data_IF_411705267913
#
_entry.id   IF_411705267913
#
_cell.length_a   1.000
_cell.length_b   1.000
_cell.length_c   1.000
_cell.angle_alpha   90.00
_cell.angle_beta   90.00
_cell.angle_gamma   90.00
#
_symmetry.space_group_name_H-M   'P 1'
#
loop_
_entity.id
_entity.type
_entity.pdbx_description
1 polymer ?
#
# COMPACT_ATOMS: atom_id res chain seq x y z
N UNK A 1 -17.15 -9.42 23.23
CA UNK A 1 -17.49 -9.29 24.78
C UNK A 1 -15.55 -9.27 24.85
N UNK A 2 -14.56 -9.30 24.33
CA UNK A 2 -13.34 -9.44 24.28
C UNK A 2 -12.42 -7.92 24.19
N UNK A 3 -12.93 -7.45 23.95
CA UNK A 3 -12.58 -6.30 23.85
C UNK A 3 -11.68 -5.53 24.63
N UNK A 4 -12.25 -5.77 25.88
CA UNK A 4 -11.25 -5.58 27.15
C UNK A 4 -9.89 -6.08 26.87
N UNK A 5 -10.00 -7.29 26.80
CA UNK A 5 -8.84 -8.44 26.37
C UNK A 5 -7.75 -7.78 25.13
N UNK A 6 -8.38 -7.72 24.47
CA UNK A 6 -7.67 -6.67 22.89
C UNK A 6 -7.14 -5.84 23.49
N UNK A 7 -7.49 -4.34 23.73
CA UNK A 7 -7.22 -3.27 24.68
C UNK A 7 -5.92 -3.16 25.20
N UNK A 8 -5.86 -4.58 26.03
CA UNK A 8 -4.07 -4.88 26.72
C UNK A 8 -3.37 -5.55 25.91
N UNK A 9 -3.09 -5.36 24.81
CA UNK A 9 -2.80 -6.07 23.87
C UNK A 9 -1.18 -4.81 22.99
N UNK A 10 0.01 -5.39 22.75
CA UNK A 10 0.58 -4.18 22.29
C UNK A 10 0.34 -3.60 21.14
N UNK A 11 -0.19 -4.43 20.34
CA UNK A 11 -0.67 -4.32 18.60
C UNK A 11 -1.93 -3.25 18.97
N UNK A 12 -2.49 -3.07 20.18
CA UNK A 12 -4.14 -1.94 20.28
C UNK A 12 -2.92 -0.77 20.71
N UNK A 13 -2.19 -0.52 20.77
CA UNK A 13 -1.25 0.72 21.10
C UNK A 13 -0.96 1.29 19.38
N UNK A 14 -0.71 0.98 18.64
CA UNK A 14 -0.39 1.11 17.57
C UNK A 14 -1.55 1.20 16.71
N UNK A 15 -2.43 0.87 16.91
CA UNK A 15 -3.91 1.42 16.32
C UNK A 15 -4.30 2.96 16.64
N UNK A 16 -3.92 2.95 18.51
CA UNK A 16 -4.82 3.86 19.03
C UNK A 16 -3.75 5.25 18.14
N UNK A 17 -2.39 4.79 17.86
CA UNK A 17 -1.22 5.89 17.43
C UNK A 17 -2.14 6.19 16.20
N UNK A 18 -2.60 4.96 15.47
CA UNK A 18 -3.05 5.25 13.82
C UNK A 18 -4.29 6.19 13.77
N UNK A 19 -5.21 5.97 14.67
CA UNK A 19 -6.51 6.65 15.22
C UNK A 19 -6.62 8.10 15.33
N UNK A 20 -5.37 8.58 15.84
CA UNK A 20 -5.37 9.70 16.08
C UNK A 20 -5.88 10.96 15.66
N UNK A 21 -5.98 11.69 15.85
CA UNK A 21 -7.31 13.34 14.67
C UNK A 21 -5.90 14.03 14.16
N UNK A 22 -6.05 14.53 12.97
CA UNK A 22 -5.45 15.28 11.77
C UNK A 22 -6.02 17.11 12.51
N UNK A 23 -5.17 18.04 12.63
CA UNK A 23 -5.62 19.27 12.31
C UNK A 23 -5.64 19.47 11.36
N UNK A 24 -7.34 20.70 10.74
CA UNK A 24 -7.74 20.91 8.93
C UNK A 24 -6.86 21.36 8.03
N UNK A 25 -5.52 22.19 8.90
CA UNK A 25 -4.71 22.83 7.98
C UNK A 25 -3.39 21.93 7.67
N UNK A 26 -3.04 20.99 8.62
CA UNK A 26 -2.10 19.65 8.32
C UNK A 26 -2.66 18.71 7.47
N UNK A 27 -1.44 17.88 6.94
CA UNK A 27 -1.57 17.05 5.75
C UNK A 27 -2.77 17.02 4.39
N UNK A 28 -2.28 18.47 4.51
CA UNK A 28 -3.52 18.68 2.78
C UNK A 28 -3.15 17.60 1.92
N UNK A 29 -3.89 16.69 0.90
CA UNK A 29 -3.87 16.27 -0.75
C UNK A 29 -5.19 16.94 -1.56
N UNK A 30 -4.42 17.19 -2.27
CA UNK A 30 -5.29 17.18 -3.59
C UNK A 30 -5.86 15.75 -3.93
N UNK A 31 -5.68 14.83 -3.72
CA UNK A 31 -5.74 13.62 -3.61
C UNK A 31 -7.29 13.18 -2.97
N UNK A 32 -7.23 13.68 -1.18
CA UNK A 32 -8.27 13.44 -0.35
C UNK A 32 -9.32 14.40 -0.75
N UNK A 33 -9.36 15.65 -1.49
CA UNK A 33 -9.84 17.09 -1.93
C UNK A 33 -11.23 16.59 -3.10
N UNK A 34 -10.47 15.57 -3.75
CA UNK A 34 -11.30 14.93 -4.75
C UNK A 34 -12.36 13.94 -3.92
N UNK A 35 -11.92 13.72 -3.38
CA UNK A 35 -12.61 12.33 -2.93
C UNK A 35 -14.71 12.67 -2.48
N UNK A 36 -15.22 13.67 -3.50
CA UNK A 36 -16.71 14.70 -3.14
C UNK A 36 -18.12 14.06 -3.51
N UNK A 37 -18.25 12.80 -3.83
CA UNK A 37 -19.36 12.53 -4.32
C UNK A 37 -20.23 11.44 -3.18
N UNK A 38 -20.00 11.63 -2.18
CA UNK A 38 -20.83 10.98 -1.83
C UNK A 38 -21.80 10.97 -0.27
N UNK A 39 -22.35 10.14 0.01
CA UNK A 39 -22.87 10.48 1.82
C UNK A 39 -21.92 10.23 3.22
N UNK A 40 -20.54 9.55 2.35
CA UNK A 40 -19.76 9.14 3.08
C UNK A 40 -18.83 9.86 3.43
N UNK A 41 -18.48 10.84 2.06
CA UNK A 41 -17.52 11.68 1.80
C UNK A 41 -16.73 12.25 3.21
N UNK A 42 -17.27 12.97 4.10
CA UNK A 42 -16.57 13.52 4.76
C UNK A 42 -15.82 12.60 6.18
N UNK A 43 -16.49 11.65 6.38
CA UNK A 43 -15.68 10.34 6.65
C UNK A 43 -14.46 9.82 5.77
N UNK A 44 -15.13 9.99 4.69
CA UNK A 44 -13.76 9.07 3.76
C UNK A 44 -12.48 10.50 3.41
N UNK A 45 -13.15 11.40 3.51
CA UNK A 45 -11.91 12.13 3.51
C UNK A 45 -11.22 12.70 4.94
N UNK A 46 -11.78 12.29 6.00
CA UNK A 46 -11.36 12.44 7.09
C UNK A 46 -9.86 11.05 7.15
N UNK A 47 -10.71 10.20 6.95
CA UNK A 47 -9.57 9.08 7.01
C UNK A 47 -8.93 9.16 5.63
N UNK A 48 -8.81 9.56 4.42
CA UNK A 48 -7.76 9.97 3.63
C UNK A 48 -6.80 10.79 4.11
N UNK A 49 -6.90 11.88 4.88
CA UNK A 49 -6.27 12.90 5.89
C UNK A 49 -5.48 11.91 6.63
N UNK A 50 -5.98 10.92 7.57
CA UNK A 50 -4.51 10.48 8.29
C UNK A 50 -4.10 9.42 7.91
N UNK A 51 -4.64 8.70 6.93
CA UNK A 51 -4.01 7.64 5.80
C UNK A 51 -2.79 8.39 5.56
N UNK A 52 -2.41 9.94 4.80
CA UNK A 52 -1.06 10.83 4.22
C UNK A 52 -0.40 11.16 5.80
N UNK A 53 -0.83 11.22 6.88
CA UNK A 53 -0.82 11.06 7.90
C UNK A 53 0.43 10.06 8.54
N UNK A 54 -0.57 9.22 8.59
CA UNK A 54 -0.08 7.72 8.85
C UNK A 54 0.99 7.21 7.80
N UNK A 55 1.28 7.44 6.60
CA UNK A 55 1.86 7.13 5.56
C UNK A 55 3.13 8.14 5.60
N UNK A 56 3.37 9.60 6.56
CA UNK A 56 4.65 9.92 6.54
C UNK A 56 4.79 10.06 8.01
N UNK A 57 4.11 9.14 9.13
CA UNK A 57 5.16 9.65 9.95
C UNK A 57 4.97 7.88 11.03
N UNK A 58 4.08 7.43 10.21
CA UNK A 58 4.47 5.53 10.53
C UNK A 58 5.95 4.75 10.84
N UNK A 59 7.09 5.18 9.97
CA UNK A 59 8.08 4.92 10.22
C UNK A 59 8.90 5.39 11.43
N UNK A 60 8.19 6.60 11.93
CA UNK A 60 9.51 7.66 13.13
C UNK A 60 8.85 7.09 14.56
N UNK A 61 7.45 6.17 14.63
CA UNK A 61 6.78 5.76 15.63
C UNK A 61 7.64 4.95 16.50
N UNK A 62 7.85 5.13 17.71
CA UNK A 62 8.35 3.98 18.17
C UNK A 62 9.00 2.71 18.62
N UNK A 63 6.98 2.44 18.69
CA UNK A 63 6.58 1.29 18.80
C UNK A 63 6.32 0.73 17.20
N UNK A 64 6.88 1.53 15.78
CA UNK A 64 6.60 1.13 14.56
C UNK A 64 8.22 0.84 13.66
N UNK A 65 8.74 1.50 14.48
CA UNK A 65 10.52 1.78 13.52
C UNK A 65 11.51 0.83 13.27
N UNK A 66 10.72 -0.12 14.27
CA UNK A 66 12.37 -1.42 14.20
C UNK A 66 11.47 -2.70 14.03
N UNK A 67 10.00 -2.31 13.38
CA UNK A 67 8.97 -3.77 12.63
C UNK A 67 9.41 -3.61 11.35
N UNK A 68 9.42 -4.96 10.79
CA UNK A 68 9.78 -4.80 9.29
C UNK A 68 8.62 -3.54 8.43
N UNK A 69 9.15 -2.90 7.25
CA UNK A 69 8.35 -2.87 6.34
C UNK A 69 6.89 -3.34 5.96
N UNK A 70 7.16 -5.08 5.63
CA UNK A 70 5.82 -5.16 5.53
C UNK A 70 5.01 -5.25 6.80
N UNK A 71 5.21 -5.37 8.14
CA UNK A 71 4.71 -5.18 9.47
C UNK A 71 4.30 -3.76 9.41
N UNK A 72 4.69 -2.84 8.85
CA UNK A 72 4.52 -1.38 9.29
C UNK A 72 3.00 -1.33 8.12
N UNK A 73 3.41 -2.09 6.91
CA UNK A 73 2.13 -1.51 6.00
C UNK A 73 0.83 -2.64 6.18
N UNK A 74 0.88 -3.55 7.16
CA UNK A 74 0.04 -4.56 7.24
C UNK A 74 -0.84 -4.04 8.96
N UNK A 75 -0.28 -3.16 9.74
CA UNK A 75 -0.85 -2.52 10.60
C UNK A 75 -1.86 -1.54 10.13
N UNK A 76 -0.89 -0.72 9.45
CA UNK A 76 -1.70 0.52 8.11
C UNK A 76 -2.96 -0.14 7.85
N UNK A 77 -2.97 -1.40 6.66
CA UNK A 77 -3.95 -1.44 5.75
C UNK A 77 -4.95 -2.41 6.64
N UNK A 78 -4.77 -3.28 7.75
CA UNK A 78 -6.01 -3.36 9.11
C UNK A 78 -6.40 -2.54 9.77
N UNK A 79 -5.68 -0.99 9.64
CA UNK A 79 -6.44 0.12 10.34
C UNK A 79 -7.53 0.49 9.10
N UNK A 80 -6.83 0.70 8.31
CA UNK A 80 -8.00 1.20 6.90
C UNK A 80 -9.09 0.46 6.98
N UNK A 81 -8.67 -0.67 6.89
CA UNK A 81 -10.08 -1.68 7.01
C UNK A 81 -11.46 -1.59 8.39
N UNK A 82 -10.75 -1.39 9.56
CA UNK A 82 -11.32 -1.61 10.76
C UNK A 82 -11.86 -0.29 10.40
N UNK A 83 -11.75 1.07 9.97
CA UNK A 83 -12.08 2.41 9.63
C UNK A 83 -13.50 2.67 9.27
N UNK A 84 -13.05 1.73 7.49
CA UNK A 84 -13.92 1.85 6.48
C UNK A 84 -14.78 0.96 7.26
N UNK A 85 -14.64 -0.36 7.72
CA UNK A 85 -16.17 -1.16 8.27
C UNK A 85 -16.63 -0.43 9.07
N UNK A 86 -16.20 0.86 10.06
CA UNK A 86 -17.10 1.70 10.89
C UNK A 86 -18.13 2.73 10.24
N UNK A 87 -17.11 3.12 9.06
CA UNK A 87 -18.06 4.04 8.07
C UNK A 87 -19.27 3.56 7.29
N UNK A 88 -19.11 2.15 6.91
CA UNK A 88 -20.71 1.28 6.06
C UNK A 88 -21.03 0.24 7.03
N UNK A 89 -20.96 0.79 8.35
CA UNK A 89 -21.58 -0.07 9.64
C UNK A 89 -21.63 -1.56 9.76
N UNK A 90 -20.27 -1.89 8.76
CA UNK A 90 -20.32 -3.40 8.99
C UNK A 90 -20.35 -4.03 8.43
N UNK A 91 -21.50 -3.42 7.23
CA UNK A 91 -21.91 -4.00 5.89
C UNK A 91 -21.24 -5.72 5.65
N UNK A 92 -22.16 -6.64 5.09
CA UNK A 92 -21.05 -8.19 4.42
C UNK A 92 -21.18 -7.34 2.78
N UNK A 93 -20.95 -6.57 2.92
CA UNK A 93 -20.49 -6.47 1.14
C UNK A 93 -18.87 -6.55 1.25
N UNK A 94 -18.26 -6.73 -0.13
CA UNK A 94 -16.72 -6.87 -0.13
C UNK A 94 -16.31 -5.19 -1.14
N UNK A 95 -15.21 -5.01 -0.20
CA UNK A 95 -14.86 -4.09 0.06
C UNK A 95 -14.47 -3.38 -1.27
N UNK A 96 -14.23 -3.96 -2.29
CA UNK A 96 -13.49 -3.26 -3.62
C UNK A 96 -15.15 -2.91 -4.63
N UNK A 97 -16.28 -3.41 -4.06
CA UNK A 97 -17.53 -3.25 -4.62
C UNK A 97 -18.08 -1.80 -4.55
N UNK A 98 -17.79 -1.28 -3.22
CA UNK A 98 -18.23 0.11 -2.75
C UNK A 98 -17.12 1.38 -3.71
N UNK A 99 -17.71 2.04 -4.23
CA UNK A 99 -17.40 3.28 -5.00
C UNK A 99 -16.39 3.61 -4.28
N UNK A 100 -17.15 4.36 -3.20
CA UNK A 100 -15.96 5.26 -2.67
C UNK A 100 -15.11 4.45 -1.76
N UNK A 101 -14.77 3.44 -1.57
CA UNK A 101 -13.58 2.56 -1.27
C UNK A 101 -12.46 2.27 -2.77
N UNK A 102 -13.29 2.42 -3.38
CA UNK A 102 -12.36 2.11 -5.02
C UNK A 102 -11.73 3.71 -5.39
N UNK A 103 -12.57 4.82 -5.60
CA UNK A 103 -12.11 5.83 -5.30
C UNK A 103 -10.82 6.57 -3.85
N UNK A 104 -11.27 6.28 -2.91
CA UNK A 104 -10.21 5.80 -1.70
C UNK A 104 -8.67 5.45 -1.99
N UNK A 105 -8.96 4.08 -2.72
CA UNK A 105 -8.00 3.23 -3.46
C UNK A 105 -6.91 3.91 -4.14
N UNK A 106 -7.40 4.58 -5.27
CA UNK A 106 -6.68 5.61 -6.08
C UNK A 106 -6.27 6.73 -5.66
N UNK A 107 -6.64 7.24 -4.34
CA UNK A 107 -6.45 8.57 -3.58
C UNK A 107 -4.84 7.94 -2.73
N UNK A 108 -5.05 6.96 -1.94
CA UNK A 108 -4.16 6.10 -1.47
C UNK A 108 -2.94 5.86 -2.51
N UNK A 109 -3.24 5.23 -3.55
CA UNK A 109 -2.00 5.03 -4.70
C UNK A 109 -1.21 6.41 -4.96
N UNK A 110 -2.07 7.40 -5.80
CA UNK A 110 -1.41 8.65 -5.66
C UNK A 110 -0.84 9.48 -4.83
N UNK A 111 -1.28 9.23 -3.42
CA UNK A 111 -0.69 9.54 -2.82
C UNK A 111 0.61 9.39 -2.41
N UNK A 112 0.93 7.57 -2.04
CA UNK A 112 2.13 7.13 -2.27
C UNK A 112 3.14 7.49 -3.30
N UNK A 113 2.47 7.99 -4.27
CA UNK A 113 3.31 8.33 -5.78
C UNK A 113 3.87 9.81 -5.29
N UNK A 114 3.10 10.76 -4.89
CA UNK A 114 3.20 11.86 -4.18
C UNK A 114 4.55 11.96 -2.93
N UNK A 115 4.60 11.11 -2.32
CA UNK A 115 5.75 10.64 -1.08
C UNK A 115 6.72 10.52 -1.89
N UNK A 116 6.78 9.11 -3.03
CA UNK A 116 8.08 8.86 -3.20
C UNK A 116 8.68 9.84 -4.12
N UNK A 117 7.60 10.55 -5.05
CA UNK A 117 8.62 11.56 -5.74
C UNK A 117 9.13 13.09 -5.47
N UNK A 118 8.11 13.11 -3.70
CA UNK A 118 9.14 14.27 -2.88
C UNK A 118 10.36 13.75 -2.72
N UNK A 119 10.69 12.45 -1.81
CA UNK A 119 11.64 12.02 -1.25
C UNK A 119 12.70 11.77 -2.52
N UNK A 120 12.43 11.39 -3.69
CA UNK A 120 13.26 11.65 -4.60
C UNK A 120 13.97 12.44 -5.14
N UNK A 121 12.87 13.67 -5.55
CA UNK A 121 13.29 15.26 -5.91
C UNK A 121 14.40 15.85 -4.25
N UNK A 122 13.90 15.24 -3.56
CA UNK A 122 14.78 15.74 -2.14
C UNK A 122 16.38 15.32 -2.40
N UNK A 123 16.28 14.20 -2.96
CA UNK A 123 17.87 13.11 -2.54
C UNK A 123 18.13 13.50 -3.78
N UNK A 124 17.32 14.06 -5.24
CA UNK A 124 18.48 14.06 -6.50
C UNK A 124 18.60 15.65 -6.14
N UNK A 125 18.07 16.43 -5.33
CA UNK A 125 19.02 17.95 -5.31
C UNK A 125 20.34 17.19 -4.49
N UNK A 126 20.13 16.93 -3.58
CA UNK A 126 21.56 16.32 -2.85
C UNK A 126 22.40 15.93 -3.63
N UNK A 127 22.44 15.28 -4.68
CA UNK A 127 23.10 14.34 -5.27
C UNK A 127 23.50 15.54 -6.60
N UNK A 128 22.81 16.10 -7.23
CA UNK A 128 23.44 16.92 -8.80
C UNK A 128 22.60 18.25 -7.89
N UNK A 129 23.61 18.92 -7.15
CA UNK A 129 23.37 20.56 -6.43
C UNK A 129 23.31 21.40 -7.79
N UNK A 130 22.39 22.08 -7.86
CA UNK A 130 21.81 23.28 -8.93
C UNK A 130 23.60 24.00 -9.08
N UNK A 131 23.43 23.97 -10.47
CA UNK A 131 24.69 25.13 -11.20
C UNK A 131 24.59 26.62 -10.37
N UNK A 132 26.16 26.82 -9.94
CA UNK A 132 26.20 28.04 -9.33
C UNK A 132 25.57 29.35 -10.46
N UNK A 133 24.73 30.28 -9.66
CA UNK A 133 24.15 31.41 -10.70
C UNK A 133 25.46 31.83 -11.19
N UNK A 134 25.24 31.91 -12.62
CA UNK A 134 26.44 32.56 -13.59
C UNK A 134 26.04 34.43 -13.15
N UNK A 135 27.57 34.83 -12.62
CA UNK A 135 27.24 36.46 -12.19
C UNK A 135 28.09 36.81 -13.21
N UNK A 136 26.72 37.76 -14.29
CA UNK A 136 27.29 38.76 -15.42
C UNK A 136 28.64 39.03 -15.01
N UNK A 137 29.53 39.62 -15.68
CA UNK A 137 30.58 40.36 -15.68
C UNK A 137 29.49 41.69 -16.01
N UNK A 138 30.18 42.83 -15.14
CA UNK A 138 30.00 44.04 -15.75
C UNK A 138 30.33 44.63 -16.69
N UNK A 139 29.81 44.98 -17.80
CA UNK A 139 30.61 45.74 -18.53
C UNK A 139 31.31 46.92 -18.11
N UNK A 140 32.87 47.10 -18.34
CA UNK A 140 33.88 47.86 -18.09
C UNK A 140 33.58 48.85 -19.60
N UNK A 141 33.74 50.41 -19.34
CA UNK A 141 34.24 51.35 -20.22
C UNK A 141 34.99 51.13 -21.00
N UNK A 142 35.24 51.27 -22.92
CA UNK A 142 36.12 51.86 -23.31
C UNK A 142 35.64 52.28 -24.58
N UNK A 143 36.15 53.22 -24.44
CA UNK A 143 35.79 54.38 -25.13
C UNK A 143 36.47 54.76 -26.89
N UNK A 144 35.73 55.09 -28.04
CA UNK A 144 36.16 55.99 -29.18
C UNK A 144 37.20 55.12 -30.33
N UNK A 145 36.29 55.46 -31.57
CA UNK A 145 36.30 56.77 -32.58
C UNK A 145 35.03 56.20 -33.70
N UNK A 146 35.11 57.98 -33.85
CA UNK A 146 34.62 58.40 -34.99
C UNK A 146 33.87 57.63 -36.28
N UNK A 147 33.08 57.68 -37.58
CA UNK A 147 32.90 58.90 -38.17
C UNK A 147 31.53 58.85 -38.64
N UNK A 148 31.06 60.06 -38.54
CA UNK A 148 29.70 60.75 -39.11
C UNK A 148 28.67 60.16 -40.42
N UNK A 149 27.40 60.80 -40.09
CA UNK A 149 26.51 60.78 -40.95
C UNK A 149 25.31 61.29 -40.71
N UNK A 150 24.84 61.89 -39.97
CA UNK A 150 22.94 62.61 -40.60
C UNK A 150 21.74 62.17 -39.57
N UNK A 151 21.42 63.29 -38.92
CA UNK A 151 20.14 63.15 -37.91
C UNK A 151 18.77 63.20 -39.25
N UNK A 152 17.95 62.45 -38.56
CA UNK A 152 16.62 62.60 -38.32
C UNK A 152 15.65 62.00 -38.13
N UNK A 153 14.71 62.84 -37.15
CA UNK A 153 13.82 62.36 -36.19
C UNK A 153 12.53 61.65 -36.86
N UNK A 154 11.78 61.08 -36.01
CA UNK A 154 10.60 61.54 -35.63
C UNK A 154 9.25 59.72 -35.34
N UNK A 155 8.68 59.57 -34.57
CA UNK A 155 7.31 59.49 -34.25
C UNK A 155 6.26 58.08 -34.83
N UNK A 156 5.09 57.68 -34.22
CA UNK A 156 4.86 57.50 -33.04
C UNK A 156 4.16 55.97 -33.16
N UNK A 157 3.30 55.42 -32.25
CA UNK A 157 2.69 53.98 -32.19
C UNK A 157 1.19 54.65 -33.13
N UNK A 158 1.26 52.82 -33.47
CA UNK A 158 -0.27 52.80 -33.54
C UNK A 158 -0.50 50.90 -33.67
N UNK A 159 -1.61 50.63 -32.63
CA UNK A 159 -1.90 49.39 -32.69
C UNK A 159 -3.20 48.70 -33.97
N UNK A 160 -3.31 47.94 -34.22
CA UNK A 160 -4.46 47.26 -35.22
C UNK A 160 -5.72 46.82 -34.38
N UNK A 161 -6.74 47.15 -34.92
CA UNK A 161 -8.08 46.76 -34.78
C UNK A 161 -8.42 45.53 -34.63
N UNK A 162 -9.23 44.66 -33.94
CA UNK A 162 -10.10 43.20 -34.24
C UNK A 162 -11.15 44.01 -34.96
N UNK A 163 -12.04 42.84 -35.43
CA UNK A 163 -13.02 42.77 -35.76
C UNK A 163 -14.07 41.26 -35.62
N UNK A 164 -15.40 41.53 -35.22
CA UNK A 164 -16.14 40.12 -35.41
C UNK A 164 -16.86 39.92 -36.20
N UNK A 165 -17.43 38.68 -36.10
CA UNK A 165 -18.44 37.67 -36.51
C UNK A 165 -19.13 38.00 -38.20
N UNK A 166 -19.27 36.08 -38.60
CA UNK A 166 -20.89 36.19 -38.99
C UNK A 166 -21.07 34.71 -38.54
N UNK A 167 -22.53 34.64 -38.90
CA UNK A 167 -23.52 33.65 -38.52
C UNK A 167 -24.14 33.20 -39.52
N UNK A 168 -25.28 31.49 -38.76
CA UNK A 168 -25.82 31.34 -40.16
C UNK A 168 -25.56 29.65 -39.86
N UNK A 169 -26.25 28.23 -40.04
CA UNK A 169 -28.08 28.67 -39.35
C UNK A 169 -28.14 26.97 -40.62
N UNK A 170 -28.68 25.93 -40.18
CA UNK A 170 -29.47 25.34 -40.22
C UNK A 170 -29.89 23.80 -39.85
N UNK A 171 -31.12 23.51 -38.79
CA UNK A 171 -31.81 22.45 -38.14
C UNK A 171 -32.06 21.30 -39.42
N UNK A 172 -32.49 20.24 -38.90
CA UNK A 172 -32.81 19.13 -37.81
C UNK A 172 -32.59 18.00 -38.22
N UNK A 173 -32.50 17.16 -37.85
CA UNK A 173 -33.46 16.00 -37.14
C UNK A 173 -33.07 15.06 -35.69
N UNK A 174 -34.40 14.83 -35.14
CA UNK A 174 -34.29 13.72 -34.20
C UNK A 174 -35.22 12.27 -34.55
N UNK A 175 -34.39 11.65 -34.20
CA UNK A 175 -35.72 10.56 -33.58
C UNK A 175 -35.07 9.33 -32.65
N UNK A 176 -35.85 9.19 -31.41
CA UNK A 176 -36.09 8.24 -30.67
C UNK A 176 -35.97 6.27 -30.53
N UNK A 177 -35.39 6.52 -29.28
CA UNK A 177 -35.69 5.55 -28.03
C UNK A 177 -36.20 3.79 -29.12
N UNK A 178 -35.76 3.06 -28.07
CA UNK A 178 -36.07 1.58 -27.70
C UNK A 178 -35.91 0.62 -26.91
N UNK A 179 -36.22 0.06 -26.21
CA UNK A 179 -36.35 -0.44 -24.77
C UNK A 179 -35.95 -1.96 -25.07
N UNK A 180 -34.99 -2.64 -23.61
CA UNK A 180 -34.74 -3.65 -23.76
C UNK A 180 -35.63 -5.06 -24.08
N UNK A 181 -35.45 -6.28 -24.15
CA UNK A 181 -35.83 -7.62 -23.39
C UNK A 181 -34.87 -8.03 -22.19
N UNK A 182 -35.86 -8.83 -21.51
CA UNK A 182 -35.31 -10.15 -20.71
C UNK A 182 -35.88 -11.66 -21.34
N UNK A 183 -35.03 -12.56 -21.01
CA UNK A 183 -35.46 -13.71 -20.64
C UNK A 183 -34.79 -14.79 -20.09
N UNK A 184 -34.30 -14.88 -19.36
CA UNK A 184 -34.54 -16.35 -18.40
C UNK A 184 -33.97 -17.87 -19.07
N UNK A 185 -33.01 -18.22 -17.82
CA UNK A 185 -32.56 -19.77 -17.64
C UNK A 185 -31.61 -20.73 -18.96
N UNK A 186 -30.53 -21.26 -18.89
CA UNK A 186 -30.48 -22.73 -19.21
C UNK A 186 -29.26 -23.08 -19.78
N UNK A 187 -28.31 -24.04 -19.47
CA UNK A 187 -27.45 -25.07 -20.03
C UNK A 187 -26.46 -24.87 -20.87
N UNK A 188 -25.53 -25.63 -20.49
CA UNK A 188 -24.23 -26.37 -21.05
C UNK A 188 -24.11 -26.02 -22.79
N UNK A 189 -22.91 -25.87 -22.89
CA UNK A 189 -21.91 -26.55 -23.63
C UNK A 189 -20.55 -26.48 -23.41
N UNK A 190 -19.78 -27.59 -23.56
CA UNK A 190 -18.32 -27.53 -23.66
C UNK A 190 -17.82 -26.82 -24.88
N UNK A 191 -16.27 -26.15 -24.84
CA UNK A 191 -15.36 -26.03 -25.82
C UNK A 191 -13.87 -26.66 -24.80
N UNK A 192 -13.58 -27.34 -25.16
CA UNK A 192 -12.11 -28.20 -25.16
C UNK A 192 -10.77 -26.67 -25.39
N UNK A 193 -10.45 -26.20 -23.82
CA UNK A 193 -9.18 -26.21 -24.03
C UNK A 193 -8.07 -26.79 -23.58
N UNK A 194 -7.18 -27.70 -24.72
CA UNK A 194 -5.97 -28.30 -24.18
C UNK A 194 -5.17 -27.47 -23.52
N UNK A 195 -4.48 -28.14 -22.19
CA UNK A 195 -3.50 -27.98 -21.43
C UNK A 195 -2.64 -27.27 -21.79
N UNK A 196 -2.01 -26.06 -21.49
CA UNK A 196 -0.64 -26.11 -21.26
C UNK A 196 -0.23 -25.16 -19.88
N UNK A 197 0.69 -26.00 -19.03
CA UNK A 197 0.83 -25.57 -17.73
C UNK A 197 1.70 -24.44 -17.78
N UNK A 198 1.76 -23.21 -16.94
CA UNK A 198 2.38 -22.53 -16.91
C UNK A 198 2.42 -22.12 -15.09
N UNK A 199 3.55 -23.01 -14.75
CA UNK A 199 4.28 -22.64 -13.56
C UNK A 199 3.80 -21.26 -13.32
N UNK A 200 3.85 -21.02 -11.90
CA UNK A 200 4.02 -19.82 -11.17
C UNK A 200 5.53 -19.71 -10.86
N UNK A 201 6.42 -19.24 -11.41
CA UNK A 201 8.01 -18.56 -11.52
C UNK A 201 8.24 -17.72 -12.46
N UNK A 202 7.26 -16.38 -12.18
CA UNK A 202 8.23 -15.50 -12.71
C UNK A 202 8.04 -14.07 -11.76
N UNK A 203 8.44 -14.40 -10.76
CA UNK A 203 8.88 -12.98 -9.91
C UNK A 203 9.54 -13.44 -8.93
N UNK A 204 10.90 -13.58 -9.16
CA UNK A 204 12.62 -13.66 -8.52
C UNK A 204 13.56 -13.91 -9.28
N UNK A 205 14.58 -12.55 -9.31
CA UNK A 205 15.92 -12.84 -9.35
C UNK A 205 16.71 -12.57 -11.05
N UNK A 206 17.02 -11.07 -11.32
CA UNK A 206 18.13 -11.05 -11.72
C UNK A 206 18.69 -9.87 -10.95
N UNK A 207 19.51 -9.83 -10.04
CA UNK A 207 20.96 -9.61 -9.80
C UNK A 207 21.82 -10.23 -9.25
N UNK A 208 22.49 -10.26 -10.55
CA UNK A 208 23.99 -10.81 -9.92
C UNK A 208 24.92 -10.83 -11.13
N UNK A 209 25.78 -10.72 -11.56
CA UNK A 209 26.44 -11.31 -12.86
C UNK A 209 27.99 -10.25 -12.83
N UNK A 210 28.54 -11.01 -13.64
CA UNK A 210 29.93 -10.27 -13.38
C UNK A 210 30.67 -9.63 -14.28
N UNK A 211 31.67 -8.83 -13.97
CA UNK A 211 32.41 -7.75 -15.07
C UNK A 211 33.37 -8.79 -15.70
N UNK A 212 33.37 -9.03 -17.02
CA UNK A 212 34.78 -9.05 -18.06
C UNK A 212 34.38 -8.93 -19.25
N UNK A 213 35.33 -8.43 -20.10
CA UNK A 213 35.13 -7.35 -21.08
C UNK A 213 35.20 -8.37 -22.69
N UNK A 214 35.04 -7.54 -23.58
CA UNK A 214 36.12 -7.69 -24.62
C UNK A 214 35.45 -6.60 -25.68
N UNK A 215 36.16 -5.75 -26.57
CA UNK A 215 36.29 -4.68 -26.85
C UNK A 215 35.45 -4.70 -28.64
N UNK A 216 35.10 -3.30 -28.94
CA UNK A 216 35.14 -2.57 -30.10
C UNK A 216 35.23 -3.09 -31.12
N UNK A 217 34.19 -2.73 -32.02
CA UNK A 217 34.39 -2.15 -33.32
C UNK A 217 33.71 -1.35 -34.33
N UNK A 218 34.06 -0.43 -34.83
CA UNK A 218 33.15 0.61 -35.11
C UNK A 218 32.90 0.91 -36.48
N UNK A 219 31.79 1.83 -36.64
CA UNK A 219 31.67 2.51 -37.78
C UNK A 219 30.75 3.81 -38.24
N UNK A 220 31.27 4.45 -38.03
CA UNK A 220 30.71 5.94 -38.53
C UNK A 220 29.83 6.40 -39.94
N UNK A 221 29.20 7.21 -40.33
CA UNK A 221 28.88 8.12 -41.31
C UNK A 221 28.14 9.43 -40.28
N UNK A 222 28.63 10.50 -40.90
CA UNK A 222 27.95 11.95 -40.39
C UNK A 222 27.47 12.91 -41.72
N UNK A 223 26.31 13.39 -40.93
CA UNK A 223 26.72 14.76 -41.53
C UNK A 223 26.57 16.06 -40.92
N UNK A 224 26.22 17.22 -41.04
CA UNK A 224 26.12 18.43 -40.34
C UNK A 224 24.65 19.10 -40.32
N UNK A 225 24.35 19.70 -39.31
CA UNK A 225 23.94 20.99 -39.36
C UNK A 225 22.42 21.51 -38.99
N UNK A 226 21.63 21.54 -37.96
CA UNK A 226 21.14 23.19 -38.14
C UNK A 226 20.89 23.47 -35.95
N UNK A 227 21.18 24.13 -35.56
CA UNK A 227 21.34 24.67 -34.45
C UNK A 227 19.42 24.90 -34.25
N UNK A 228 19.13 24.14 -33.46
CA UNK A 228 17.87 24.75 -32.23
C UNK A 228 17.85 24.81 -31.08
N UNK A 229 17.81 25.32 -30.15
CA UNK A 229 17.81 25.23 -28.73
C UNK A 229 16.52 24.45 -28.11
N UNK A 230 16.71 23.26 -28.25
CA UNK A 230 15.62 21.67 -27.65
C UNK A 230 16.78 22.34 -26.11
N UNK A 231 15.56 22.56 -25.56
CA UNK A 231 15.67 22.34 -23.84
C UNK A 231 15.99 20.80 -23.52
N UNK A 232 16.97 20.66 -23.33
CA UNK A 232 17.53 19.25 -23.34
C UNK A 232 16.48 18.35 -22.63
N UNK A 233 15.14 18.18 -22.45
CA UNK A 233 14.72 16.81 -22.24
C UNK A 233 15.67 16.21 -21.27
N UNK A 234 16.19 15.72 -20.17
CA UNK A 234 16.20 15.02 -19.36
C UNK A 234 16.37 13.25 -20.00
N UNK A 235 17.36 12.44 -20.75
CA UNK A 235 17.14 11.42 -20.92
C UNK A 235 15.90 10.89 -19.87
N UNK A 236 15.00 10.23 -20.74
CA UNK A 236 13.75 9.12 -19.47
C UNK A 236 14.43 8.26 -19.20
N UNK A 237 15.68 7.87 -18.63
CA UNK A 237 16.04 6.67 -17.91
C UNK A 237 15.10 6.55 -16.64
N UNK A 238 14.68 5.07 -17.42
CA UNK A 238 13.65 4.44 -16.01
C UNK A 238 14.48 4.83 -14.99
N UNK A 239 14.60 5.31 -13.79
CA UNK A 239 14.78 5.75 -12.89
C UNK A 239 14.39 4.77 -11.60
N UNK A 240 14.96 3.49 -11.02
CA UNK A 240 14.49 2.74 -10.23
C UNK A 240 14.44 3.43 -8.90
N UNK A 241 13.36 4.03 -8.61
CA UNK A 241 12.55 4.93 -7.62
C UNK A 241 13.62 4.10 -6.13
N UNK A 242 13.88 2.93 -6.04
CA UNK A 242 14.41 2.10 -4.72
C UNK A 242 16.01 2.49 -4.71
N UNK A 243 16.24 3.13 -5.92
CA UNK A 243 17.78 3.33 -5.74
C UNK A 243 17.95 4.97 -5.20
N UNK A 244 16.83 5.61 -5.57
CA UNK A 244 17.16 7.22 -5.26
C UNK A 244 16.13 7.69 -4.17
N UNK A 245 15.01 6.77 -3.34
CA UNK A 245 14.23 6.75 -3.02
C UNK A 245 14.44 6.44 -1.50
N UNK A 246 13.99 6.83 -0.31
CA UNK A 246 14.39 6.02 0.60
C UNK A 246 12.92 5.69 1.36
N UNK A 247 11.94 6.23 0.59
CA UNK A 247 10.07 6.19 0.97
C UNK A 247 10.25 4.81 0.47
N UNK A 248 9.20 3.89 1.40
CA UNK A 248 9.03 2.77 1.04
C UNK A 248 7.32 2.79 1.02
N UNK A 249 6.60 2.83 0.08
CA UNK A 249 5.30 2.76 -0.29
C UNK A 249 4.38 2.07 0.79
N UNK A 250 3.12 2.05 0.90
CA UNK A 250 2.21 0.87 1.26
C UNK A 250 1.01 0.88 0.87
N UNK A 251 0.28 0.26 -0.40
CA UNK A 251 -0.39 0.46 -0.84
C UNK A 251 -1.26 -0.11 -0.22
N UNK A 252 -2.69 0.24 -0.06
CA UNK A 252 -3.72 -0.49 0.49
C UNK A 252 -4.32 -1.35 -0.75
N UNK A 253 -4.95 -2.89 -0.41
CA UNK A 253 -4.98 -3.98 -1.74
C UNK A 253 -5.15 -4.89 -1.00
N UNK A 254 -6.14 -5.09 -0.20
CA UNK A 254 -7.03 -6.38 -0.20
C UNK A 254 -8.23 -6.63 -0.43
N UNK A 255 -8.75 -7.92 -1.13
CA UNK A 255 -9.71 -7.96 -1.51
C UNK A 255 -10.96 -8.60 -0.84
N UNK A 256 -11.15 -8.32 -0.01
CA UNK A 256 -12.54 -9.27 1.07
C UNK A 256 -13.66 -8.31 1.36
N UNK A 257 -14.47 -9.46 2.36
CA UNK A 257 -15.80 -8.50 2.77
C UNK A 257 -15.09 -7.95 4.06
N UNK A 258 -15.89 -6.55 4.50
CA UNK A 258 -15.24 -6.80 5.73
C UNK A 258 -15.35 -7.31 7.26
N UNK A 259 -16.62 -8.52 7.43
CA UNK A 259 -15.92 -9.40 8.28
C UNK A 259 -14.62 -10.57 8.30
N UNK A 260 -14.59 -10.67 6.72
CA UNK A 260 -13.03 -11.85 6.65
C UNK A 260 -12.01 -10.60 6.87
N UNK A 261 -12.21 -9.48 6.03
CA UNK A 261 -10.73 -8.62 6.29
C UNK A 261 -10.64 -8.06 8.14
N UNK A 262 -11.72 -8.20 9.08
CA UNK A 262 -11.68 -8.25 10.90
C UNK A 262 -10.91 -9.42 11.21
N UNK A 263 -11.26 -10.85 10.48
CA UNK A 263 -11.17 -11.83 11.03
C UNK A 263 -9.24 -12.13 10.89
N UNK A 264 -9.20 -11.16 9.74
CA UNK A 264 -7.74 -11.41 9.42
C UNK A 264 -7.03 -10.84 10.14
N UNK A 265 -7.02 -9.75 10.32
CA UNK A 265 -6.81 -8.49 11.73
C UNK A 265 -6.36 -9.12 12.73
N UNK A 266 -7.63 -10.12 13.10
CA UNK A 266 -7.64 -10.52 14.89
C UNK A 266 -6.34 -11.62 14.31
N UNK A 267 -6.68 -12.80 13.75
CA UNK A 267 -5.55 -13.63 13.35
C UNK A 267 -4.51 -13.11 13.34
N UNK A 268 -3.59 -11.91 12.20
CA UNK A 268 -2.72 -11.25 12.46
C UNK A 268 -2.15 -10.66 14.06
N UNK A 269 -2.87 -10.00 14.82
CA UNK A 269 -2.74 -9.42 16.14
C UNK A 269 -2.14 -10.86 16.71
N UNK A 270 -3.23 -11.95 17.05
CA UNK A 270 -3.03 -12.86 17.63
C UNK A 270 -1.45 -13.43 17.79
N UNK A 271 -0.88 -13.98 16.27
CA UNK A 271 0.53 -14.21 15.93
C UNK A 271 1.42 -13.20 16.53
N UNK A 272 1.05 -11.87 16.19
CA UNK A 272 1.86 -10.43 16.47
C UNK A 272 1.96 -10.27 18.09
N UNK A 273 1.02 -10.62 18.93
CA UNK A 273 0.91 -10.71 20.42
C UNK A 273 1.03 -11.73 20.92
N UNK A 274 0.93 -13.23 20.19
CA UNK A 274 1.23 -14.66 21.25
C UNK A 274 1.70 -14.51 22.56
N UNK A 275 3.12 -14.23 22.27
CA UNK A 275 3.77 -14.36 23.67
C UNK A 275 3.09 -13.31 25.11
N UNK A 276 2.76 -12.36 24.58
CA UNK A 276 2.06 -11.32 25.88
C UNK A 276 0.87 -11.76 25.99
N UNK A 277 -0.05 -12.35 25.29
CA UNK A 277 -1.33 -13.35 25.52
C UNK A 277 -1.02 -14.66 26.27
N UNK A 278 0.08 -15.37 25.97
CA UNK A 278 0.11 -16.30 26.77
C UNK A 278 0.79 -16.15 28.43
N UNK A 279 1.89 -15.19 28.47
CA UNK A 279 2.26 -14.68 29.50
C UNK A 279 0.81 -13.82 30.39
N UNK A 280 0.20 -13.55 29.96
CA UNK A 280 -1.42 -12.50 30.41
C UNK A 280 -2.15 -14.16 31.30
N UNK A 281 -2.10 -14.61 30.59
CA UNK A 281 -3.64 -15.89 31.53
C UNK A 281 -3.00 -16.60 32.54
N UNK A 282 -4.05 -16.54 33.67
CA UNK A 282 -4.17 -16.89 34.69
C UNK A 282 -4.96 -18.35 35.18
N UNK A 283 -3.58 -19.35 35.20
CA UNK A 283 -3.97 -20.29 35.35
C UNK A 283 -4.87 -20.86 36.29
N UNK A 284 -4.90 -20.03 37.79
CA UNK A 284 -5.45 -19.95 38.60
C UNK A 284 -7.04 -19.64 38.73
N UNK A 285 -7.36 -18.97 37.93
CA UNK A 285 -8.62 -18.18 37.32
C UNK A 285 -9.51 -19.49 36.38
N UNK A 286 -8.52 -20.28 35.47
CA UNK A 286 -9.18 -21.46 34.56
C UNK A 286 -10.00 -20.57 33.68
N UNK A 287 -11.53 -21.44 33.49
CA UNK A 287 -12.30 -20.85 32.65
C UNK A 287 -12.77 -19.30 33.18
N UNK A 288 -12.20 -18.82 34.53
CA UNK A 288 -12.65 -17.06 34.51
C UNK A 288 -12.02 -16.61 34.00
N UNK A 289 -11.10 -16.88 33.96
CA UNK A 289 -9.85 -16.03 32.92
C UNK A 289 -10.40 -15.04 32.10
N UNK A 290 -10.16 -13.74 31.42
CA UNK A 290 -10.17 -12.56 31.34
C UNK A 290 -10.25 -13.23 29.07
N UNK A 291 -9.00 -14.02 29.63
CA UNK A 291 -8.62 -14.65 28.10
C UNK A 291 -9.35 -15.84 27.51
N UNK A 292 -10.03 -16.21 28.37
CA UNK A 292 -10.92 -17.42 28.02
C UNK A 292 -11.44 -17.43 26.76
N UNK A 293 -12.80 -16.19 26.93
CA UNK A 293 -13.70 -16.26 25.36
C UNK A 293 -12.91 -15.83 24.75
N UNK A 294 -11.39 -15.14 24.31
CA UNK A 294 -11.00 -15.06 23.45
C UNK A 294 -10.32 -15.54 22.50
N UNK A 295 -9.81 -16.52 23.68
CA UNK A 295 -9.05 -17.81 23.06
C UNK A 295 -10.75 -18.82 22.69
N UNK A 296 -11.72 -18.86 23.20
CA UNK A 296 -12.23 -19.60 22.11
C UNK A 296 -12.51 -18.80 20.73
N UNK A 297 -12.75 -17.28 21.01
CA UNK A 297 -12.97 -16.55 19.58
C UNK A 297 -11.98 -17.13 18.96
N UNK A 298 -10.47 -16.64 18.93
CA UNK A 298 -9.47 -16.49 17.80
C UNK A 298 -9.32 -18.00 17.34
N UNK A 299 -9.59 -19.34 18.22
CA UNK A 299 -9.49 -20.48 18.02
C UNK A 299 -10.94 -20.78 16.69
N UNK A 300 -11.71 -20.10 17.20
CA UNK A 300 -12.99 -20.61 15.81
C UNK A 300 -12.08 -19.87 14.66
N UNK A 301 -11.91 -18.76 13.89
CA UNK A 301 -11.27 -18.04 13.41
C UNK A 301 -10.21 -19.02 12.84
N UNK A 302 -9.11 -19.51 13.88
CA UNK A 302 -7.99 -19.63 13.40
C UNK A 302 -8.18 -20.86 12.42
N UNK A 303 -9.16 -22.26 13.45
CA UNK A 303 -9.47 -23.21 12.49
C UNK A 303 -10.81 -23.24 10.94
N UNK A 304 -11.41 -22.22 11.08
CA UNK A 304 -11.69 -21.56 9.80
C UNK A 304 -10.82 -21.34 8.62
N UNK A 305 -9.96 -20.40 9.22
CA UNK A 305 -9.03 -20.18 8.05
C UNK A 305 -7.44 -20.77 7.76
N UNK A 306 -7.55 -22.26 8.94
CA UNK A 306 -6.81 -23.25 8.63
C UNK A 306 -7.07 -24.64 7.74
N UNK A 307 -8.24 -24.83 8.06
CA UNK A 307 -8.99 -25.93 7.37
C UNK A 307 -9.47 -25.71 6.72
N UNK A 308 -10.75 -24.54 6.54
CA UNK A 308 -11.52 -24.41 5.22
C UNK A 308 -10.84 -23.37 4.05
N UNK A 309 -10.33 -22.32 4.69
CA UNK A 309 -9.41 -21.89 3.63
C UNK A 309 -7.87 -22.12 3.20
N UNK A 310 -8.20 -23.35 4.10
CA UNK A 310 -6.75 -24.05 3.46
C UNK A 310 -5.68 -23.36 4.01
N UNK A 311 -4.99 -22.43 4.84
CA UNK A 311 -4.01 -21.72 4.95
C UNK A 311 -2.78 -22.27 5.24
N UNK A 312 -2.89 -23.17 5.72
CA UNK A 312 -1.84 -24.44 6.07
C UNK A 312 -1.69 -25.18 5.20
N UNK A 313 -2.17 -25.95 4.22
CA UNK A 313 -2.68 -26.64 3.21
C UNK A 313 -1.84 -26.15 2.06
N UNK A 314 -1.96 -25.05 1.78
CA UNK A 314 -1.58 -24.33 0.90
C UNK A 314 -0.31 -23.49 1.02
N UNK A 315 -0.30 -23.23 2.21
CA UNK A 315 1.08 -22.64 3.06
C UNK A 315 0.73 -21.10 2.25
N UNK A 316 1.68 -20.37 3.11
CA UNK A 316 2.18 -18.74 2.75
C UNK A 316 1.82 -18.22 1.00
N UNK A 317 1.25 -18.60 0.35
CA UNK A 317 1.06 -18.43 -0.89
C UNK A 317 -0.73 -18.05 -1.11
N UNK A 318 -1.75 -18.97 0.04
CA UNK A 318 -3.02 -18.71 0.11
C UNK A 318 -3.30 -17.93 0.61
N UNK A 319 -2.91 -17.38 2.36
CA UNK A 319 -3.25 -16.44 3.14
C UNK A 319 -2.03 -15.73 3.43
N UNK A 320 -1.10 -15.20 2.61
CA UNK A 320 0.00 -14.54 2.75
C UNK A 320 -0.30 -13.08 3.99
N UNK A 321 0.46 -12.95 4.81
CA UNK A 321 0.38 -12.19 5.83
C UNK A 321 -0.47 -11.99 6.54
N UNK A 322 -1.13 -12.67 6.93
CA UNK A 322 -1.80 -12.53 8.48
C UNK A 322 -2.42 -13.74 8.92
N UNK A 323 -2.10 -15.13 8.03
CA UNK A 323 -1.78 -16.62 8.84
C UNK A 323 -0.51 -16.53 9.20
N UNK A 324 0.33 -16.16 10.34
CA UNK A 324 1.98 -16.37 10.33
C UNK A 324 2.64 -17.64 10.75
N UNK A 325 1.75 -18.54 11.41
CA UNK A 325 2.28 -19.85 11.92
C UNK A 325 1.25 -20.59 11.82
N UNK A 326 1.39 -22.10 11.49
CA UNK A 326 0.96 -23.20 10.90
C UNK A 326 1.27 -24.12 12.23
N UNK A 327 2.45 -24.17 12.30
CA UNK A 327 2.53 -25.07 13.90
C UNK A 327 1.80 -24.96 14.54
N UNK A 328 1.38 -26.40 15.31
CA UNK A 328 0.26 -26.85 16.02
C UNK A 328 0.33 -26.24 17.41
N UNK A 329 2.25 -25.71 17.77
CA UNK A 329 2.42 -24.94 18.52
C UNK A 329 1.82 -23.26 19.06
N UNK A 330 1.23 -22.83 17.80
CA UNK A 330 0.46 -21.63 17.81
C UNK A 330 -1.36 -21.73 17.60
N UNK A 331 -1.15 -22.56 18.05
CA UNK A 331 -2.64 -23.69 17.59
C UNK A 331 -3.31 -22.84 18.72
N UNK A 332 -4.39 -21.41 18.94
CA UNK A 332 -5.20 -21.47 20.38
C UNK A 332 -5.68 -22.52 20.81
N UNK A 333 -6.41 -23.61 20.31
CA UNK A 333 -6.43 -24.38 21.65
C UNK A 333 -5.75 -25.04 22.56
N UNK A 334 -4.71 -25.16 22.41
CA UNK A 334 -3.53 -25.42 23.37
C UNK A 334 -3.77 -24.67 24.67
N UNK A 335 -3.90 -23.26 23.78
CA UNK A 335 -4.01 -22.57 25.79
C UNK A 335 -5.94 -22.68 26.02
N UNK A 336 -6.18 -23.08 25.49
CA UNK A 336 -8.16 -23.08 25.80
C UNK A 336 -7.52 -24.56 27.01
N UNK A 337 -7.18 -25.70 25.95
CA UNK A 337 -7.08 -26.90 26.91
C UNK A 337 -6.58 -26.45 28.32
N UNK A 338 -5.85 -25.89 27.92
CA UNK A 338 -5.13 -25.37 29.21
C UNK A 338 -5.70 -24.73 30.31
N UNK A 339 -6.73 -23.93 30.05
CA UNK A 339 -7.50 -22.79 30.94
C UNK A 339 -8.54 -23.94 31.47
N UNK A 340 -8.84 -24.89 30.38
CA UNK A 340 -10.32 -25.94 30.63
C UNK A 340 -9.42 -27.01 31.42
N UNK A 341 -8.05 -27.95 31.61
CA UNK A 341 -7.64 -28.27 32.70
C UNK A 341 -7.92 -28.33 34.19
N UNK A 342 -8.31 -29.41 34.85
CA UNK A 342 -9.21 -29.25 36.04
C UNK A 342 -8.21 -28.48 37.53
N UNK A 343 -7.36 -28.46 37.20
CA UNK A 343 -6.50 -27.74 38.28
C UNK A 343 -5.27 -26.51 37.74
N UNK A 344 -4.51 -25.77 38.45
CA UNK A 344 -3.70 -24.73 38.02
C UNK A 344 -1.87 -25.36 37.40
N UNK A 345 -2.15 -26.59 38.17
CA UNK A 345 -0.33 -27.02 37.52
C UNK A 345 -0.77 -27.61 36.46
N UNK A 346 -1.65 -28.21 35.88
CA UNK A 346 -1.52 -28.84 34.42
C UNK A 346 -1.47 -27.81 33.60
N UNK A 347 -2.75 -26.90 34.00
CA UNK A 347 -2.80 -25.40 33.48
C UNK A 347 -1.32 -24.98 32.73
N UNK A 348 -0.72 -24.63 34.38
CA UNK A 348 0.47 -24.12 33.93
C UNK A 348 2.00 -24.82 33.24
N UNK A 349 1.91 -26.16 33.22
CA UNK A 349 2.16 -27.15 32.47
C UNK A 349 2.14 -27.25 30.73
N UNK A 350 1.02 -27.12 30.30
CA UNK A 350 0.26 -26.96 29.28
C UNK A 350 0.67 -25.34 28.41
N UNK A 351 0.71 -24.60 29.24
CA UNK A 351 0.91 -23.12 28.91
C UNK A 351 2.41 -22.90 28.65
N UNK A 352 2.90 -23.60 29.27
CA UNK A 352 4.62 -23.41 29.18
C UNK A 352 5.06 -24.07 27.81
N UNK A 353 4.33 -24.89 27.52
CA UNK A 353 4.83 -26.14 26.59
C UNK A 353 3.97 -25.19 24.81
N UNK A 354 2.99 -24.29 25.08
CA UNK A 354 2.69 -23.58 23.88
C UNK A 354 3.50 -22.84 23.22
N UNK A 355 3.47 -22.85 22.30
CA UNK A 355 4.51 -21.62 21.35
C UNK A 355 5.79 -22.27 20.98
N UNK A 356 6.19 -23.61 21.81
CA UNK A 356 7.40 -24.32 21.57
C UNK A 356 7.17 -25.37 20.60
N UNK A 357 7.76 -24.74 19.41
CA UNK A 357 8.25 -25.80 18.26
C UNK A 357 9.06 -26.61 18.81
N UNK A 358 8.82 -28.15 18.89
CA UNK A 358 9.62 -29.20 19.18
C UNK A 358 10.25 -29.49 17.56
N UNK A 359 12.02 -29.89 17.56
CA UNK A 359 12.37 -30.13 16.36
C UNK A 359 11.72 -31.26 16.25
N UNK A 360 11.60 -31.81 14.86
CA UNK A 360 11.42 -33.13 14.31
C UNK A 360 12.18 -34.07 14.68
N UNK A 361 12.75 -34.61 15.63
CA UNK A 361 13.32 -35.48 15.60
C UNK A 361 13.63 -36.59 14.27
N UNK A 362 14.56 -36.56 14.06
CA UNK A 362 15.04 -37.09 12.87
C UNK A 362 14.96 -38.83 13.27
N UNK A 363 14.03 -39.21 12.81
CA UNK A 363 13.72 -41.05 13.17
C UNK A 363 14.87 -41.83 12.46
N UNK A 364 16.10 -42.35 12.88
CA UNK A 364 16.89 -42.94 12.72
C UNK A 364 16.88 -43.86 11.71
N UNK A 365 17.16 -44.70 10.70
CA UNK A 365 17.12 -45.40 9.83
C UNK A 365 17.10 -46.79 10.37
N UNK A 366 16.57 -47.58 11.60
CA UNK A 366 17.13 -48.19 12.36
C UNK A 366 15.85 -49.13 12.44
N UNK A 367 14.48 -49.25 11.83
CA UNK A 367 13.20 -49.90 11.88
C UNK A 367 13.09 -50.30 10.66
N UNK A 368 13.86 -50.31 9.51
CA UNK A 368 14.04 -51.18 8.34
C UNK A 368 14.73 -52.33 7.96
N UNK A 369 14.90 -53.35 9.58
CA UNK A 369 15.49 -54.92 9.40
C UNK A 369 14.21 -55.86 9.34
#
# INVERSE_FOLDING_TARGET
MYEKVLKGLPSFQIYEELRKDVKDNEYKSVHCDKLSESKNKDNIKKLCKKLLRNLTDLPKLDNMKNKSHTDQCLYLNFWIYDELSKIYDHKEENIFDVPDVAKFLNADIEINKDLIEKDLNKNYKIIVPPSPARTQPKEGDSQNSDTTGVVQTSRENQTPPGNEANKGGQEVKESKVAEAPKVINGHESTVNNKETQVSADNLRNQASGDSSGTQASAANTGSQGSEDEQKKKLPQEIINYKAYSTHNPCFFNYNCKFSECREMKHLYEYFKDYETIKNKINCDQRKNDEYFKYLKYISSIYNKHKDEEGCCSWGANMCPYYFLQCDEAYDPRKLVEALESGNSKKCSGIKETAGVIKPVKAESEQQRK
#
